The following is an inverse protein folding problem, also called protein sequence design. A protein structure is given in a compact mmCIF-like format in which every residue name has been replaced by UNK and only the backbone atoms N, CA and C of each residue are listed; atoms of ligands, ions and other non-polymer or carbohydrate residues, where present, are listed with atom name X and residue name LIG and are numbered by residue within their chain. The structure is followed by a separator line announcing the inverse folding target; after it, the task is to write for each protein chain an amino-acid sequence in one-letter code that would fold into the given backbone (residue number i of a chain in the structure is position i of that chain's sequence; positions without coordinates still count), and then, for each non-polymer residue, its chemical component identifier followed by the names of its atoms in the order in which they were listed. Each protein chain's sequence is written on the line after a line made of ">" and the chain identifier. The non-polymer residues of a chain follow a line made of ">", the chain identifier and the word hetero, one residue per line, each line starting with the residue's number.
data_IF_133158994393
#
_entry.id   IF_133158994393
#
_cell.length_a   1.000
_cell.length_b   1.000
_cell.length_c   1.000
_cell.angle_alpha   90.00
_cell.angle_beta   90.00
_cell.angle_gamma   90.00
#
_symmetry.space_group_name_H-M   'P 1'
#
loop_
_entity.id
_entity.type
_entity.pdbx_description
1 polymer ?
#
# COMPACT_ATOMS: atom_id res chain seq x y z
N UNK A 1 9.80 -39.89 7.08
CA UNK A 1 9.06 -38.97 6.12
C UNK A 1 8.16 -37.97 6.80
N UNK A 2 8.24 -37.66 8.30
CA UNK A 2 8.36 -36.84 9.03
C UNK A 2 8.62 -35.56 8.83
N UNK A 3 9.68 -35.56 8.47
CA UNK A 3 10.89 -34.29 9.08
C UNK A 3 10.31 -33.49 7.49
N UNK A 4 10.45 -34.13 6.59
CA UNK A 4 10.02 -33.26 5.09
C UNK A 4 8.40 -32.26 5.20
N UNK A 5 7.60 -32.60 5.63
CA UNK A 5 6.39 -32.13 6.10
C UNK A 5 6.45 -31.09 6.85
N UNK A 6 7.18 -31.15 8.25
CA UNK A 6 7.89 -30.20 9.17
C UNK A 6 8.61 -28.77 8.38
N UNK A 7 9.37 -29.06 7.55
CA UNK A 7 10.30 -27.82 6.47
C UNK A 7 9.31 -27.38 5.67
N UNK A 8 8.10 -28.44 5.12
CA UNK A 8 7.86 -27.49 3.90
C UNK A 8 6.48 -27.17 4.43
N UNK A 9 5.49 -27.23 5.63
CA UNK A 9 4.91 -26.62 6.67
C UNK A 9 5.36 -25.43 7.18
N UNK A 10 6.91 -25.00 7.66
CA UNK A 10 7.61 -24.02 8.10
C UNK A 10 7.58 -23.06 7.25
N UNK A 11 8.26 -23.31 6.00
CA UNK A 11 8.56 -22.66 4.76
C UNK A 11 7.32 -21.85 4.19
N UNK A 12 5.98 -22.94 3.90
CA UNK A 12 4.80 -22.54 3.75
C UNK A 12 4.17 -21.16 4.85
N UNK A 13 4.71 -21.45 6.08
CA UNK A 13 4.25 -20.46 7.27
C UNK A 13 4.76 -19.24 6.53
N UNK A 14 5.77 -19.24 6.94
CA UNK A 14 7.22 -17.88 6.73
C UNK A 14 6.55 -17.38 5.57
N UNK A 15 6.80 -18.00 4.69
CA UNK A 15 6.06 -17.24 2.85
C UNK A 15 4.68 -16.49 3.44
N UNK A 16 4.04 -16.93 4.18
CA UNK A 16 2.36 -16.00 4.62
C UNK A 16 2.86 -14.92 5.06
N UNK A 17 3.80 -15.02 6.17
CA UNK A 17 3.89 -13.73 6.79
C UNK A 17 4.48 -12.83 6.40
N UNK A 18 5.82 -12.90 5.69
CA UNK A 18 6.47 -12.18 5.01
C UNK A 18 5.94 -10.64 5.26
N UNK A 19 4.53 -10.94 3.91
CA UNK A 19 4.25 -9.51 3.70
C UNK A 19 3.67 -8.53 4.96
N UNK A 20 2.89 -9.29 6.40
CA UNK A 20 2.84 -8.79 7.52
C UNK A 20 4.37 -8.21 8.23
N UNK A 21 5.06 -8.91 7.90
CA UNK A 21 6.55 -8.80 8.63
C UNK A 21 7.01 -7.22 7.65
N UNK A 22 7.07 -7.40 6.41
CA UNK A 22 7.81 -6.26 5.62
C UNK A 22 6.42 -4.81 5.83
N UNK A 23 5.49 -4.85 5.66
CA UNK A 23 4.70 -3.84 6.21
C UNK A 23 4.27 -3.50 7.81
N UNK A 24 4.52 -4.27 8.73
CA UNK A 24 5.01 -3.65 10.43
C UNK A 24 6.36 -2.97 10.07
N UNK A 25 7.34 -3.57 9.84
CA UNK A 25 8.79 -3.04 9.96
C UNK A 25 8.95 -2.03 8.74
N UNK A 26 8.25 -1.61 7.61
CA UNK A 26 8.33 -0.77 7.09
C UNK A 26 7.09 1.15 7.92
N UNK A 27 6.42 0.35 8.87
CA UNK A 27 5.84 1.20 10.10
C UNK A 27 6.91 2.06 10.84
N UNK A 28 7.69 1.23 11.67
CA UNK A 28 8.57 1.56 12.23
C UNK A 28 9.46 2.43 11.79
N UNK A 29 9.64 2.23 10.29
CA UNK A 29 10.51 3.11 9.19
C UNK A 29 10.19 4.58 9.29
N UNK A 30 8.50 4.40 9.04
CA UNK A 30 7.65 5.77 8.91
C UNK A 30 7.86 5.93 10.35
N UNK A 31 7.48 5.59 11.07
CA UNK A 31 7.45 6.49 12.60
C UNK A 31 9.03 7.13 13.06
N UNK A 32 10.07 6.37 12.39
CA UNK A 32 11.41 7.23 12.82
C UNK A 32 11.62 9.03 11.76
N UNK A 33 11.18 8.54 10.38
CA UNK A 33 10.70 9.65 9.75
C UNK A 33 10.40 11.05 10.00
N UNK A 34 8.89 10.74 11.11
CA UNK A 34 8.32 11.86 11.99
C UNK A 34 9.43 12.27 12.58
N UNK A 35 10.27 11.80 13.89
CA UNK A 35 11.60 12.40 14.58
C UNK A 35 12.24 13.01 14.01
N UNK A 36 12.78 12.47 12.62
CA UNK A 36 13.98 12.93 11.79
C UNK A 36 14.15 14.38 10.98
N UNK A 37 12.15 14.24 10.58
CA UNK A 37 11.88 15.34 9.78
C UNK A 37 11.54 16.50 10.64
N UNK A 38 11.04 16.37 11.68
CA UNK A 38 10.93 17.38 12.40
C UNK A 38 12.05 18.43 12.90
N UNK A 39 12.96 17.30 13.11
CA UNK A 39 14.31 18.11 13.41
C UNK A 39 15.12 18.65 12.35
N UNK A 40 14.77 18.51 11.27
CA UNK A 40 15.31 18.63 9.96
C UNK A 40 14.48 19.78 9.62
N UNK A 41 13.49 20.09 9.66
CA UNK A 41 12.36 21.21 9.23
C UNK A 41 12.73 22.14 10.20
N UNK A 42 13.27 21.65 11.47
CA UNK A 42 13.23 22.99 12.50
C UNK A 42 14.81 24.01 12.06
N UNK A 43 15.87 23.37 11.19
CA UNK A 43 16.62 23.85 10.78
C UNK A 43 16.56 24.17 9.55
N UNK A 44 14.99 24.80 8.81
CA UNK A 44 14.70 25.53 7.81
C UNK A 44 15.13 24.87 6.32
N UNK A 45 14.80 23.31 6.60
CA UNK A 45 15.03 22.65 5.28
C UNK A 45 13.24 22.61 4.78
N UNK A 46 13.45 22.81 3.26
CA UNK A 46 12.57 23.24 2.60
C UNK A 46 11.66 21.35 2.64
N UNK A 47 10.73 21.16 2.61
CA UNK A 47 10.09 20.13 1.96
C UNK A 47 9.83 19.93 0.88
N UNK A 48 10.15 20.58 -0.12
CA UNK A 48 9.93 20.47 -1.76
C UNK A 48 11.28 19.58 -1.92
N UNK A 49 12.39 20.14 -1.44
CA UNK A 49 13.69 19.82 -1.42
C UNK A 49 14.14 18.44 -0.59
N UNK A 50 13.37 18.18 0.50
CA UNK A 50 13.52 17.06 0.97
C UNK A 50 12.45 16.19 0.31
N UNK A 51 11.82 16.35 -0.87
CA UNK A 51 10.79 15.05 -1.45
C UNK A 51 12.65 15.14 -2.49
N UNK A 52 12.65 16.05 -3.52
CA UNK A 52 13.44 15.42 -4.44
C UNK A 52 14.58 14.62 -4.01
N UNK A 53 15.15 14.87 -2.94
CA UNK A 53 16.57 14.25 -2.49
C UNK A 53 16.51 13.48 -1.99
N UNK A 54 15.71 12.53 -1.22
CA UNK A 54 14.55 11.16 -1.05
C UNK A 54 14.85 10.66 -2.16
N UNK A 55 14.14 10.95 -2.91
CA UNK A 55 14.22 10.02 -4.35
C UNK A 55 15.10 10.00 -5.07
N UNK A 56 16.36 10.98 -4.67
CA UNK A 56 17.38 11.19 -5.81
C UNK A 56 18.71 9.67 -4.54
N UNK A 57 18.48 9.25 -3.58
CA UNK A 57 18.87 8.75 -2.98
C UNK A 57 18.33 7.11 -2.99
N UNK A 58 16.75 7.53 -3.08
CA UNK A 58 16.26 6.34 -3.18
C UNK A 58 16.47 5.53 -4.68
N UNK A 59 16.96 6.09 -5.97
CA UNK A 59 17.02 6.01 -7.32
C UNK A 59 18.63 5.87 -7.07
N UNK A 60 19.55 5.78 -6.66
CA UNK A 60 20.94 5.48 -6.37
C UNK A 60 21.20 4.16 -5.57
N UNK A 61 20.26 3.98 -4.91
CA UNK A 61 20.13 3.05 -4.11
C UNK A 61 19.72 1.59 -4.95
N UNK A 62 17.90 1.99 -5.74
CA UNK A 62 16.91 0.64 -6.09
C UNK A 62 17.75 0.85 -7.54
N UNK A 63 18.46 1.39 -8.51
CA UNK A 63 18.48 1.35 -9.85
C UNK A 63 19.16 -0.02 -10.05
N UNK A 64 20.70 0.21 -9.58
CA UNK A 64 21.52 -0.86 -9.42
C UNK A 64 20.82 -2.34 -9.06
N UNK A 65 19.98 -2.24 -8.23
CA UNK A 65 19.44 -4.07 -7.70
C UNK A 65 18.52 -4.18 -9.12
N UNK A 66 17.73 -3.46 -9.55
CA UNK A 66 16.64 -3.50 -10.91
C UNK A 66 17.53 -3.89 -12.27
N UNK A 67 18.29 -3.10 -12.29
CA UNK A 67 19.19 -3.80 -13.36
C UNK A 67 20.09 -4.47 -13.11
N UNK A 68 20.82 -5.39 -11.91
CA UNK A 68 20.84 -6.62 -11.90
C UNK A 68 20.07 -7.63 -12.22
N UNK A 69 18.87 -7.28 -11.09
CA UNK A 69 18.27 -8.29 -10.56
C UNK A 69 17.24 -8.62 -11.33
N UNK A 70 16.48 -7.73 -11.81
CA UNK A 70 15.08 -8.33 -13.13
C UNK A 70 15.31 -7.80 -14.16
N UNK A 71 16.58 -7.60 -14.92
CA UNK A 71 17.48 -6.99 -16.34
C UNK A 71 16.52 -8.31 -17.07
N UNK A 72 16.31 -9.46 -17.18
CA UNK A 72 15.55 -10.19 -17.84
C UNK A 72 14.10 -11.18 -17.55
N UNK A 73 13.49 -10.24 -16.94
CA UNK A 73 11.84 -10.05 -16.55
C UNK A 73 11.61 -8.84 -17.02
N UNK A 74 12.00 -7.99 -16.76
CA UNK A 74 11.80 -6.40 -17.84
C UNK A 74 10.64 -6.45 -18.62
N UNK A 75 9.60 -5.95 -18.99
CA UNK A 75 8.73 -6.13 -19.99
C UNK A 75 9.14 -4.64 -20.81
N UNK A 76 9.10 -4.38 -22.49
CA UNK A 76 9.11 -3.49 -23.19
C UNK A 76 8.56 -2.27 -22.70
N UNK A 77 8.85 -1.10 -22.49
CA UNK A 77 8.43 0.21 -21.68
C UNK A 77 7.79 0.40 -23.10
N UNK A 78 6.21 0.22 -22.96
CA UNK A 78 5.37 1.19 -23.49
C UNK A 78 4.64 2.37 -23.54
N UNK A 79 4.34 3.32 -24.06
CA UNK A 79 4.07 4.73 -24.15
C UNK A 79 2.70 4.42 -23.21
N UNK A 80 1.56 4.12 -22.99
CA UNK A 80 0.77 3.65 -22.04
C UNK A 80 1.51 3.16 -20.52
N UNK A 81 2.13 2.51 -20.72
CA UNK A 81 3.12 2.00 -19.42
C UNK A 81 4.13 3.30 -18.83
N UNK A 82 4.60 3.69 -19.85
CA UNK A 82 5.94 5.11 -19.38
C UNK A 82 4.51 6.07 -18.47
N UNK A 83 3.25 6.39 -19.20
CA UNK A 83 2.32 7.63 -18.77
C UNK A 83 1.85 7.12 -17.66
N UNK A 84 1.65 5.76 -17.23
CA UNK A 84 1.27 5.51 -15.56
C UNK A 84 2.11 5.66 -14.75
N UNK A 85 3.40 5.18 -15.35
CA UNK A 85 4.67 5.48 -14.43
C UNK A 85 4.93 6.92 -13.77
N UNK A 86 4.70 8.20 -14.82
CA UNK A 86 4.64 9.42 -14.68
C UNK A 86 3.82 9.59 -13.88
N UNK A 87 2.58 9.48 -14.07
CA UNK A 87 1.50 9.65 -12.94
C UNK A 87 1.43 8.13 -11.47
N UNK A 88 2.32 7.88 -11.30
CA UNK A 88 2.77 7.14 -10.16
C UNK A 88 4.08 8.14 -9.30
N UNK A 89 4.63 8.65 -10.09
CA UNK A 89 5.70 9.79 -9.92
C UNK A 89 4.80 11.05 -9.29
N UNK A 90 3.81 11.30 -9.98
CA UNK A 90 3.14 12.46 -9.53
C UNK A 90 2.41 12.41 -8.43
N UNK A 91 1.21 11.51 -8.47
CA UNK A 91 0.83 10.95 -7.12
C UNK A 91 0.87 10.71 -5.43
N UNK A 92 2.29 9.93 -5.86
CA UNK A 92 3.03 10.04 -4.37
C UNK A 92 4.14 11.15 -4.00
N UNK A 93 5.28 10.62 -5.03
CA UNK A 93 6.66 11.43 -4.32
C UNK A 93 5.99 13.46 -4.63
N UNK A 94 4.92 13.74 -5.34
CA UNK A 94 4.80 15.03 -5.86
C UNK A 94 3.81 15.82 -5.08
N UNK A 95 2.41 14.96 -5.34
CA UNK A 95 1.13 15.26 -5.07
C UNK A 95 0.96 15.38 -3.45
N UNK A 96 1.02 13.59 -3.05
CA UNK A 96 1.06 13.45 -1.64
C UNK A 96 1.40 13.73 -0.59
N UNK A 97 3.05 13.68 -0.67
CA UNK A 97 4.39 14.63 0.15
C UNK A 97 3.98 15.86 0.49
N UNK A 98 4.16 16.19 -0.83
CA UNK A 98 4.06 18.16 -0.66
C UNK A 98 2.78 18.62 -0.32
N UNK A 99 1.82 18.26 -0.67
CA UNK A 99 0.31 18.43 0.01
C UNK A 99 0.11 18.30 1.43
N UNK A 100 1.01 16.94 1.97
CA UNK A 100 0.49 16.17 3.47
C UNK A 100 1.28 17.16 4.20
N UNK A 101 2.77 18.04 3.80
CA UNK A 101 3.49 18.71 4.27
C UNK A 101 2.84 20.24 4.40
N UNK A 102 2.42 20.84 3.33
CA UNK A 102 1.71 21.85 3.29
C UNK A 102 0.47 22.22 4.25
N UNK A 103 -0.59 20.84 4.27
CA UNK A 103 -1.93 20.56 4.98
C UNK A 103 -1.11 20.22 6.15
N UNK A 104 -0.21 19.74 7.12
CA UNK A 104 0.56 19.74 8.24
C UNK A 104 0.55 21.63 8.72
N UNK A 105 1.89 21.95 8.06
CA UNK A 105 1.74 23.41 8.26
C UNK A 105 0.56 23.80 8.84
N UNK A 106 -0.07 23.91 7.85
CA UNK A 106 -1.69 24.75 8.21
C UNK A 106 -2.27 24.65 9.16
N UNK A 107 -2.21 23.52 9.82
CA UNK A 107 -3.48 22.70 10.58
C UNK A 107 -2.50 21.64 11.91
N UNK A 108 -1.68 20.60 11.77
CA UNK A 108 -0.88 20.22 13.43
C UNK A 108 -0.58 19.02 12.68
N UNK A 109 0.79 18.34 13.35
CA UNK A 109 1.11 17.17 12.75
C UNK A 109 0.24 16.48 13.51
N UNK A 110 -0.37 16.77 14.67
CA UNK A 110 -1.64 15.39 15.34
C UNK A 110 -2.73 15.19 14.68
N UNK A 111 -3.10 16.46 13.88
CA UNK A 111 -4.31 16.47 12.77
C UNK A 111 -3.88 15.93 11.51
N UNK A 112 -2.55 16.05 11.17
CA UNK A 112 -2.42 15.47 9.38
C UNK A 112 -2.49 13.95 9.95
N UNK A 113 -1.33 13.49 11.23
CA UNK A 113 -1.61 11.91 11.54
C UNK A 113 -2.78 11.54 11.80
N UNK A 114 -3.97 12.19 12.46
CA UNK A 114 -5.55 11.71 12.57
C UNK A 114 -5.55 11.36 11.07
N UNK A 115 -5.29 12.04 10.04
CA UNK A 115 -5.96 11.94 8.78
C UNK A 115 -5.56 11.03 8.31
N UNK A 116 -4.48 11.02 8.39
CA UNK A 116 -3.68 9.38 7.63
C UNK A 116 -4.34 8.34 7.89
N UNK A 117 -4.97 7.88 8.96
CA UNK A 117 -6.08 6.88 9.12
C UNK A 117 -7.06 6.48 8.73
N UNK A 118 -8.15 7.75 8.07
CA UNK A 118 -8.28 7.48 6.87
C UNK A 118 -7.98 6.98 5.61
N UNK A 119 -7.01 6.99 5.37
CA UNK A 119 -6.23 6.20 4.04
C UNK A 119 -7.05 4.99 3.82
N UNK A 120 -6.79 3.77 4.96
CA UNK A 120 -7.66 2.21 4.49
C UNK A 120 -9.07 2.79 3.73
N UNK A 121 -9.76 3.22 4.60
CA UNK A 121 -11.22 3.68 4.02
C UNK A 121 -11.20 4.15 2.37
N UNK A 122 -10.54 5.48 1.95
CA UNK A 122 -10.33 5.93 0.75
C UNK A 122 -9.95 4.89 -0.25
N UNK A 123 -8.62 4.52 0.15
CA UNK A 123 -8.53 3.41 -0.68
C UNK A 123 -9.25 1.99 -1.08
N UNK A 124 -10.23 1.63 0.11
CA UNK A 124 -11.24 0.51 0.01
C UNK A 124 -12.59 1.01 -0.96
N UNK A 125 -12.62 2.76 -0.93
CA UNK A 125 -13.78 2.78 -1.78
C UNK A 125 -13.46 3.57 -3.12
N UNK A 126 -12.01 3.62 -3.48
CA UNK A 126 -10.94 3.66 -4.74
C UNK A 126 -11.31 1.93 -5.14
N UNK A 127 -10.78 1.17 -4.38
CA UNK A 127 -11.09 0.27 -5.15
C UNK A 127 -12.41 -0.49 -5.46
N UNK A 128 -13.05 -0.44 -4.46
CA UNK A 128 -14.07 -0.38 -5.68
C UNK A 128 -14.58 -0.03 -7.04
N UNK A 129 -14.59 1.26 -6.86
CA UNK A 129 -14.96 2.22 -7.67
C UNK A 129 -14.29 1.60 -8.83
N UNK A 130 -12.81 1.27 -8.97
CA UNK A 130 -11.92 0.66 -10.07
C UNK A 130 -12.02 -0.62 -10.16
N UNK A 131 -13.21 -1.70 -9.46
CA UNK A 131 -13.12 -3.33 -9.34
C UNK A 131 -12.31 -3.68 -9.04
N UNK A 132 -10.82 -3.66 -8.23
CA UNK A 132 -9.88 -4.27 -7.48
C UNK A 132 -10.55 -5.09 -6.33
N UNK A 133 -11.55 -4.75 -6.18
CA UNK A 133 -12.40 -5.32 -4.44
C UNK A 133 -13.58 -5.47 -4.48
N UNK A 134 -14.07 -6.67 -4.82
CA UNK A 134 -15.90 -6.90 -4.77
C UNK A 134 -16.49 -7.05 -3.05
N UNK A 135 -17.14 -6.11 -2.86
CA UNK A 135 -18.00 -6.17 -1.79
C UNK A 135 -19.08 -7.23 -1.79
N UNK A 136 -19.00 -8.69 -1.50
CA UNK A 136 -20.31 -9.54 -1.49
C UNK A 136 -20.94 -8.73 -0.06
N UNK A 137 -22.13 -8.35 0.38
CA UNK A 137 -22.63 -8.05 1.40
C UNK A 137 -23.38 -9.17 2.04
N UNK A 138 -23.08 -10.56 1.35
CA UNK A 138 -23.94 -11.58 2.09
C UNK A 138 -23.15 -11.95 2.39
N UNK A 139 -21.59 -12.54 2.45
CA UNK A 139 -20.53 -12.93 2.51
C UNK A 139 -19.67 -11.80 3.96
N UNK A 140 -19.85 -12.88 5.01
CA UNK A 140 -19.26 -12.32 6.83
C UNK A 140 -17.68 -11.71 6.41
N UNK A 141 -16.73 -12.48 5.64
CA UNK A 141 -15.81 -11.70 5.46
C UNK A 141 -15.32 -10.51 4.75
N UNK A 142 -16.62 -10.51 4.08
CA UNK A 142 -16.33 -9.03 3.47
C UNK A 142 -16.84 -7.87 4.15
N UNK A 143 -18.33 -7.82 4.83
CA UNK A 143 -18.38 -7.15 5.76
C UNK A 143 -17.91 -7.06 7.29
N UNK A 144 -16.90 -7.85 7.66
CA UNK A 144 -15.66 -7.58 8.35
C UNK A 144 -14.79 -6.66 8.25
N UNK A 145 -14.51 -6.39 6.69
CA UNK A 145 -13.37 -5.92 6.30
C UNK A 145 -13.95 -4.19 6.43
N UNK A 146 -15.17 -4.36 5.88
CA UNK A 146 -16.08 -2.75 5.90
C UNK A 146 -16.17 -2.08 7.50
N UNK A 147 -16.19 -3.45 8.27
CA UNK A 147 -16.75 -2.66 9.89
C UNK A 147 -15.10 -2.54 10.90
N UNK A 148 -13.90 -3.50 9.99
CA UNK A 148 -12.77 -3.51 11.03
C UNK A 148 -12.26 -1.79 10.16
N UNK A 149 -12.59 -1.44 8.81
CA UNK A 149 -11.87 -0.50 8.42
C UNK A 149 -12.53 0.37 9.38
N UNK A 150 -13.74 0.87 9.52
CA UNK A 150 -14.44 1.44 10.29
C UNK A 150 -14.07 2.16 12.07
N UNK A 151 -13.82 0.48 12.57
CA UNK A 151 -13.41 0.42 13.94
C UNK A 151 -12.02 1.06 13.69
N UNK A 152 -11.34 0.91 13.00
CA UNK A 152 -10.13 1.51 12.74
C UNK A 152 -10.27 2.97 12.96
N UNK A 153 -10.47 3.91 11.99
CA UNK A 153 -10.69 5.21 11.61
C UNK A 153 -11.18 5.95 13.02
N UNK A 154 -12.25 4.88 13.50
CA UNK A 154 -12.96 5.65 14.67
C UNK A 154 -11.69 5.44 16.06
N UNK A 155 -10.60 4.35 16.13
CA UNK A 155 -9.72 4.10 16.73
C UNK A 155 -8.84 5.19 16.77
N UNK A 156 -8.30 5.99 15.83
CA UNK A 156 -7.53 6.87 15.12
C UNK A 156 -7.93 8.32 15.37
N UNK A 157 -9.25 8.41 15.68
CA UNK A 157 -10.02 9.65 16.10
C UNK A 157 -9.70 9.40 17.71
N UNK A 158 -10.00 8.82 18.36
CA UNK A 158 -10.28 8.46 19.60
C UNK A 158 -8.67 8.65 19.76
N UNK A 159 -7.63 8.26 19.80
CA UNK A 159 -6.47 8.40 19.69
C UNK A 159 -6.00 9.87 19.75
N UNK A 160 -6.42 10.50 18.96
CA UNK A 160 -5.77 11.64 18.54
C UNK A 160 -6.76 12.86 19.14
N UNK A 161 -8.08 12.84 19.50
CA UNK A 161 -9.02 13.76 19.51
C UNK A 161 -9.18 13.50 20.98
N UNK A 162 -9.26 12.44 21.61
CA UNK A 162 -10.05 12.38 23.08
C UNK A 162 -8.58 12.56 24.05
N UNK A 163 -8.40 13.81 24.79
CA UNK A 163 -7.40 13.63 25.65
C UNK A 163 -8.15 13.18 26.88
N UNK A 164 -7.50 11.72 27.70
CA UNK A 164 -8.37 11.75 29.07
C UNK A 164 -7.07 12.01 30.31
N UNK A 165 -7.21 11.39 30.77
CA UNK A 165 -5.90 11.54 32.07
C UNK A 165 -4.71 10.72 31.91
N UNK A 166 -3.60 11.51 32.10
CA UNK A 166 -2.22 11.49 31.76
C UNK A 166 -1.83 10.60 32.64
N UNK A 167 -0.65 9.63 31.76
CA UNK A 167 0.15 8.46 32.48
C UNK A 167 1.37 8.92 32.12
N UNK A 168 2.36 8.78 33.25
CA UNK A 168 3.76 8.73 32.93
C UNK A 168 4.18 7.03 32.74
N UNK A 169 4.47 6.76 31.49
CA UNK A 169 5.35 4.70 31.74
C UNK A 169 6.19 4.81 32.27
N UNK A 170 7.45 5.97 32.16
CA UNK A 170 8.87 5.77 32.63
C UNK A 170 8.80 6.88 33.85
N UNK A 171 8.85 6.28 35.30
CA UNK A 171 9.30 6.59 36.49
C UNK A 171 10.90 7.11 36.49
N UNK A 172 11.21 7.60 35.86
CA UNK A 172 12.53 8.00 35.97
C UNK A 172 13.27 8.77 34.35
N UNK A 173 14.05 9.84 34.33
CA UNK A 173 13.90 10.47 33.17
C UNK A 173 14.01 12.02 34.20
N UNK A 174 15.07 12.51 34.01
CA UNK A 174 15.04 14.23 34.61
C UNK A 174 14.98 15.03 33.22
N UNK A 175 14.01 16.06 33.54
CA UNK A 175 13.74 17.44 32.91
C UNK A 175 14.29 17.26 31.18
N UNK A 176 13.64 17.36 30.76
CA UNK A 176 13.64 17.62 29.09
C UNK A 176 11.86 17.90 28.88
N UNK A 177 11.30 18.96 29.76
CA UNK A 177 10.01 19.03 29.36
C UNK A 177 10.44 20.59 28.26
N UNK A 178 10.61 20.55 27.54
CA UNK A 178 10.11 21.74 26.46
C UNK A 178 10.39 21.40 24.76
N UNK A 179 10.02 19.99 24.69
CA UNK A 179 9.71 19.80 22.73
C UNK A 179 7.75 19.77 22.66
N UNK A 180 6.91 20.32 23.28
CA UNK A 180 5.26 20.85 23.23
C UNK A 180 5.40 21.84 23.54
N UNK A 181 5.68 22.73 22.52
CA UNK A 181 4.85 24.05 22.27
C UNK A 181 5.54 24.90 21.38
N UNK A 182 5.74 24.54 19.94
CA UNK A 182 6.11 25.46 18.89
C UNK A 182 4.45 25.89 19.16
N UNK A 183 4.73 27.24 19.46
CA UNK A 183 3.65 28.43 19.18
C UNK A 183 2.80 28.11 18.37
N UNK A 184 1.95 27.31 18.03
CA UNK A 184 0.58 27.54 17.63
C UNK A 184 0.15 28.73 17.56
N UNK A 185 0.42 29.64 16.93
CA UNK A 185 -0.70 30.66 16.38
C UNK A 185 -1.86 30.16 15.84
N UNK A 186 -3.07 30.11 16.83
CA UNK A 186 -4.51 29.34 16.23
C UNK A 186 -4.35 29.75 14.90
N UNK A 187 -4.27 29.08 13.52
CA UNK A 187 -4.47 28.73 12.25
C UNK A 187 -5.72 30.14 12.05
N UNK A 188 -5.54 31.05 11.57
CA UNK A 188 -7.11 32.01 11.13
C UNK A 188 -8.28 30.30 10.61
N UNK A 189 -8.92 30.92 10.96
CA UNK A 189 -10.00 29.18 10.65
C UNK A 189 -10.05 28.92 9.28
N UNK A 190 -9.98 29.78 8.24
CA UNK A 190 -9.78 29.99 7.10
C UNK A 190 -8.33 29.03 6.86
N UNK A 191 -7.04 29.54 7.20
CA UNK A 191 -5.95 28.51 7.07
C UNK A 191 -6.20 26.96 7.50
N UNK A 192 -6.85 26.87 8.14
CA UNK A 192 -7.57 25.32 8.66
C UNK A 192 -7.94 24.49 8.16
N UNK A 193 -9.05 24.78 7.32
CA UNK A 193 -9.91 24.68 6.24
C UNK A 193 -9.04 24.40 4.40
N UNK A 194 -8.11 25.23 4.00
CA UNK A 194 -7.13 24.60 3.45
C UNK A 194 -6.20 23.53 3.73
N UNK A 195 -5.69 23.75 5.01
CA UNK A 195 -4.92 22.44 5.12
C UNK A 195 -5.25 21.29 5.28
N UNK A 196 -6.68 21.24 5.71
CA UNK A 196 -7.90 20.01 5.75
C UNK A 196 -7.70 19.63 4.08
N UNK A 197 -8.27 20.42 3.48
CA UNK A 197 -8.58 20.16 1.98
C UNK A 197 -7.24 19.58 1.35
N UNK A 198 -5.89 20.12 1.27
CA UNK A 198 -4.57 19.64 1.38
C UNK A 198 -4.36 18.29 1.73
N UNK A 199 -4.49 17.87 2.78
CA UNK A 199 -4.36 16.74 3.73
C UNK A 199 -5.44 15.41 3.00
N UNK A 200 -6.66 16.22 2.47
CA UNK A 200 -7.42 14.46 1.96
C UNK A 200 -6.97 14.83 0.40
N UNK A 201 -6.46 16.00 -0.20
CA UNK A 201 -5.99 15.87 -1.63
C UNK A 201 -4.70 14.60 -1.16
N UNK A 202 -3.67 14.92 -0.72
CA UNK A 202 -2.76 13.92 -0.36
C UNK A 202 -3.41 12.81 -0.48
N UNK A 203 -4.49 12.64 0.84
CA UNK A 203 -4.89 10.86 0.78
C UNK A 203 -5.55 10.13 -0.42
N UNK A 204 -5.99 10.79 -1.29
CA UNK A 204 -6.73 10.03 -2.27
C UNK A 204 -5.17 10.34 -3.48
N UNK A 205 -4.09 11.19 -3.62
CA UNK A 205 -3.29 11.33 -3.96
C UNK A 205 -2.46 9.28 -3.79
N UNK A 206 -2.16 9.56 -2.41
CA UNK A 206 -1.76 8.30 -2.02
C UNK A 206 -2.36 6.76 -2.27
N UNK A 207 -3.65 7.21 -2.16
CA UNK A 207 -4.63 5.96 -2.54
C UNK A 207 -4.67 5.67 -3.90
N UNK A 208 -4.70 6.82 -5.12
CA UNK A 208 -4.79 6.53 -6.17
C UNK A 208 -3.35 6.58 -6.52
N UNK A 209 -2.50 6.17 -5.89
CA UNK A 209 -1.10 5.61 -6.05
C UNK A 209 -1.02 4.03 -6.03
N UNK A 210 -1.09 3.54 -4.97
CA UNK A 210 -1.32 2.12 -4.68
C UNK A 210 -2.51 1.17 -5.56
N UNK A 211 -3.79 1.99 -5.74
CA UNK A 211 -4.58 1.58 -7.02
C UNK A 211 -4.00 1.78 -8.60
N UNK A 212 -3.34 2.99 -8.81
CA UNK A 212 -2.65 2.67 -10.17
C UNK A 212 -1.25 1.76 -10.21
N UNK A 213 -0.73 1.60 -9.09
CA UNK A 213 0.69 0.54 -8.96
C UNK A 213 -0.03 -1.17 -9.16
N UNK A 214 -1.14 -0.85 -8.18
CA UNK A 214 -1.66 -2.60 -8.96
C UNK A 214 -2.07 -3.21 -10.03
N UNK A 215 -2.59 -1.80 -11.06
CA UNK A 215 -3.24 -2.21 -12.30
C UNK A 215 -1.71 -1.98 -13.36
N UNK A 216 -0.36 -1.18 -12.57
CA UNK A 216 0.76 -1.08 -13.17
C UNK A 216 1.93 -2.23 -13.25
N UNK A 217 1.58 -3.24 -12.23
CA UNK A 217 2.37 -4.17 -11.71
C UNK A 217 1.74 -5.26 -12.63
N UNK A 218 0.61 -5.52 -13.03
CA UNK A 218 0.17 -6.35 -13.77
C UNK A 218 0.42 -6.38 -15.20
N UNK A 219 0.73 -4.86 -15.76
CA UNK A 219 1.57 -4.73 -17.19
C UNK A 219 2.93 -4.92 -17.10
N UNK A 220 3.66 -4.62 -15.88
CA UNK A 220 4.95 -4.25 -15.98
C UNK A 220 5.43 -4.99 -14.33
N UNK A 221 5.52 -6.39 -14.36
CA UNK A 221 5.83 -7.07 -13.39
C UNK A 221 7.28 -7.17 -12.85
N UNK A 222 7.66 -6.00 -12.41
CA UNK A 222 9.01 -5.98 -12.22
C UNK A 222 9.33 -4.79 -10.64
N UNK A 223 8.99 -5.17 -9.95
CA UNK A 223 8.27 -4.46 -8.99
C UNK A 223 9.97 -3.10 -8.60
N UNK A 224 11.20 -3.87 -8.81
CA UNK A 224 12.40 -2.98 -8.28
C UNK A 224 12.40 -1.82 -9.58
N UNK A 225 12.44 -2.68 -10.90
CA UNK A 225 12.18 -1.47 -11.79
C UNK A 225 11.07 -0.64 -11.68
N UNK A 226 10.43 -0.83 -11.23
CA UNK A 226 8.65 0.25 -10.94
C UNK A 226 9.01 1.29 -10.16
N UNK A 227 9.96 0.88 -8.95
CA UNK A 227 10.12 1.11 -7.88
C UNK A 227 11.50 2.86 -8.39
N UNK A 228 12.20 2.44 -9.38
CA UNK A 228 13.30 2.73 -9.53
C UNK A 228 12.80 4.38 -10.76
N UNK A 229 11.42 3.44 -11.54
CA UNK A 229 11.19 4.58 -12.19
C UNK A 229 10.28 5.64 -11.74
N UNK A 230 9.09 4.50 -10.96
CA UNK A 230 8.47 6.20 -9.87
C UNK A 230 9.57 6.79 -9.13
N UNK A 231 11.00 7.13 -8.91
CA UNK A 231 11.65 7.55 -8.14
C UNK A 231 12.27 8.33 -9.10
N UNK A 232 12.79 7.78 -10.52
CA UNK A 232 13.21 9.08 -11.14
C UNK A 232 12.11 10.06 -11.69
N UNK A 233 10.82 9.57 -11.52
CA UNK A 233 9.84 10.45 -11.57
C UNK A 233 9.54 11.61 -10.93
N UNK A 234 9.76 10.79 -10.01
CA UNK A 234 9.48 11.78 -8.89
C UNK A 234 10.65 12.97 -8.51
N UNK A 235 11.76 12.50 -8.85
CA UNK A 235 13.13 13.27 -8.91
C UNK A 235 12.76 14.57 -10.09
N UNK A 236 12.37 14.06 -10.97
CA UNK A 236 11.76 14.71 -12.34
C UNK A 236 10.88 16.17 -11.72
N UNK A 237 9.55 15.06 -11.64
CA UNK A 237 8.39 16.08 -11.63
C UNK A 237 8.51 17.08 -10.28
N UNK A 238 9.29 16.17 -9.30
CA UNK A 238 9.59 17.08 -8.09
C UNK A 238 10.37 17.76 -8.15
N UNK A 239 11.40 17.98 -8.93
CA UNK A 239 12.65 19.03 -9.21
C UNK A 239 11.53 20.82 -9.99
N UNK A 240 10.82 19.73 -11.05
CA UNK A 240 10.08 21.12 -11.53
C UNK A 240 8.96 22.02 -10.63
N UNK A 241 8.24 21.02 -9.55
CA UNK A 241 7.44 21.57 -8.47
C UNK A 241 8.37 22.73 -7.66
N UNK A 242 9.70 21.69 -7.33
CA UNK A 242 10.42 22.39 -6.15
C UNK A 242 11.03 24.08 -6.77
N UNK A 243 11.31 24.22 -8.07
CA UNK A 243 11.89 25.77 -8.80
C UNK A 243 10.74 26.12 -9.22
N UNK A 244 9.20 26.13 -9.39
CA UNK A 244 8.05 26.56 -9.40
C UNK A 244 7.88 27.46 -7.72
N UNK A 245 7.53 26.25 -6.80
CA UNK A 245 7.37 26.70 -5.60
C UNK A 245 8.54 27.59 -4.38
N UNK A 246 9.96 27.10 -4.55
CA UNK A 246 11.20 27.74 -4.23
C UNK A 246 11.93 28.12 -5.20
N UNK A 247 11.73 29.74 -5.34
CA UNK A 247 12.72 30.70 -5.80
C UNK A 247 14.20 31.04 -5.81
N UNK A 248 14.36 30.28 -4.61
CA UNK A 248 15.63 30.63 -3.87
C UNK A 248 16.34 29.36 -3.93
N UNK A 249 18.00 29.70 -4.71
CA UNK A 249 18.43 28.19 -5.07
C UNK A 249 19.59 28.10 -4.38
N UNK A 250 19.38 29.03 -2.46
CA UNK A 250 20.04 28.46 -1.25
C UNK A 250 19.64 27.63 -1.00
N UNK A 251 18.07 26.65 -1.48
CA UNK A 251 17.67 26.19 -0.30
C UNK A 251 17.87 24.42 -1.01
N UNK A 252 18.62 24.24 -2.17
CA UNK A 252 18.87 23.35 -2.55
C UNK A 252 20.60 23.06 -2.00
N UNK A 253 21.37 23.61 -1.04
CA UNK A 253 22.34 23.82 -0.46
C UNK A 253 22.08 22.93 0.17
N UNK A 254 22.45 21.07 0.69
CA UNK A 254 22.25 20.14 1.90
C UNK A 254 23.60 20.30 2.78
N UNK A 255 23.56 20.98 3.90
CA UNK A 255 25.01 20.69 4.48
C UNK A 255 24.86 19.20 5.24
N UNK A 256 26.29 19.19 5.56
CA UNK A 256 26.69 18.07 6.58
C UNK A 256 25.64 18.10 7.97
N UNK A 257 24.47 17.49 7.96
CA UNK A 257 23.76 17.88 9.26
C UNK A 257 22.27 16.87 8.90
N UNK A 258 21.77 17.54 10.23
CA UNK A 258 20.22 16.65 10.26
C UNK A 258 19.42 16.91 8.98
N UNK A 259 19.54 17.84 7.65
CA UNK A 259 18.94 17.96 6.90
C UNK A 259 19.37 16.53 5.63
N UNK A 260 20.94 16.18 5.65
CA UNK A 260 21.16 15.35 4.97
C UNK A 260 21.53 13.87 5.90
N UNK A 261 21.37 13.50 6.58
CA UNK A 261 20.49 12.89 7.44
C UNK A 261 18.66 11.98 7.19
N UNK A 262 18.12 13.28 7.45
CA UNK A 262 16.36 13.09 6.76
C UNK A 262 16.74 12.53 5.48
N UNK A 263 17.47 13.36 4.17
CA UNK A 263 17.53 12.86 2.92
C UNK A 263 17.93 11.59 2.98
N UNK A 264 19.04 11.28 3.61
CA UNK A 264 19.42 9.72 3.39
C UNK A 264 18.31 8.66 4.32
N UNK A 265 17.73 8.63 5.35
CA UNK A 265 17.03 7.82 6.25
C UNK A 265 15.67 7.91 5.37
N UNK A 266 15.22 8.96 4.66
CA UNK A 266 14.08 9.02 3.78
C UNK A 266 14.15 8.24 2.66
N UNK A 267 15.28 8.63 2.07
CA UNK A 267 15.66 7.84 0.32
C UNK A 267 15.59 6.62 0.54
N UNK A 268 16.33 5.82 1.79
CA UNK A 268 16.41 4.74 1.87
C UNK A 268 15.38 4.03 2.40
N UNK A 269 14.77 4.54 3.75
CA UNK A 269 13.40 3.51 4.26
C UNK A 269 12.42 3.72 3.66
N UNK A 270 12.19 5.14 3.62
CA UNK A 270 10.35 5.78 3.24
C UNK A 270 10.49 5.58 1.60
N UNK A 271 11.37 5.77 0.79
CA UNK A 271 11.15 5.52 -0.94
C UNK A 271 11.43 4.00 -1.13
N UNK A 272 13.10 4.16 -1.04
CA UNK A 272 13.83 3.10 -1.40
C UNK A 272 13.13 1.26 -1.33
N UNK A 273 12.97 1.10 -0.36
CA UNK A 273 13.07 -0.28 0.89
C UNK A 273 10.90 -0.19 0.34
N UNK A 274 10.43 1.20 1.26
CA UNK A 274 9.07 1.09 1.17
C UNK A 274 8.25 1.15 -0.22
N UNK A 275 8.79 1.80 -1.07
CA UNK A 275 8.18 1.41 -2.78
C UNK A 275 7.86 0.07 -3.45
N UNK A 276 9.20 -0.72 -2.85
CA UNK A 276 9.31 -2.07 -3.16
C UNK A 276 8.49 -2.68 -2.66
N UNK A 277 8.86 -2.81 -1.03
CA UNK A 277 7.95 -3.74 -0.51
C UNK A 277 6.44 -3.27 -0.73
N UNK A 278 6.29 -2.53 -0.67
CA UNK A 278 4.77 -1.89 -0.78
C UNK A 278 4.12 -2.70 -2.48
N UNK A 279 5.44 -2.23 -3.11
CA UNK A 279 5.00 -2.72 -4.81
C UNK A 279 4.67 -4.21 -4.44
N UNK A 280 5.79 -5.08 -3.91
CA UNK A 280 5.36 -6.70 -3.75
C UNK A 280 4.14 -7.07 -3.29
N UNK A 281 3.73 -6.01 -1.62
CA UNK A 281 2.59 -6.68 -1.39
C UNK A 281 1.33 -6.18 -1.93
N UNK A 282 1.43 -5.45 -2.58
CA UNK A 282 0.32 -5.05 -3.32
C UNK A 282 0.15 -5.89 -4.73
N UNK A 283 0.84 -5.91 -5.23
CA UNK A 283 0.89 -7.18 -6.01
C UNK A 283 0.78 -8.62 -6.12
N UNK A 284 0.60 -8.92 -4.66
CA UNK A 284 0.38 -9.90 -3.59
C UNK A 284 -0.86 -9.95 -3.35
N UNK A 285 -1.31 -9.17 -2.62
CA UNK A 285 -2.51 -9.22 -1.65
C UNK A 285 -3.78 -7.62 -1.65
N UNK A 286 -2.77 -6.70 -2.68
CA UNK A 286 -3.99 -5.80 -3.15
C UNK A 286 -3.39 -4.54 -2.34
N UNK A 287 -3.99 -3.62 -2.90
CA UNK A 287 -3.85 -1.92 -2.10
C UNK A 287 -4.66 -1.87 -0.70
N UNK A 288 -5.85 -2.05 -0.84
CA UNK A 288 -6.47 -2.29 0.82
C UNK A 288 -5.49 -2.76 1.73
N UNK A 289 -5.14 -4.33 1.63
CA UNK A 289 -4.27 -4.91 2.33
C UNK A 289 -2.74 -4.01 3.02
N UNK A 290 -2.20 -2.96 1.88
CA UNK A 290 -1.36 -2.13 2.07
C UNK A 290 -1.31 -1.36 3.22
N UNK A 291 -2.26 -0.59 2.98
CA UNK A 291 -3.13 0.50 3.40
C UNK A 291 -3.71 0.55 4.72
N UNK A 292 -4.13 -1.15 4.78
CA UNK A 292 -4.53 -0.90 6.48
C UNK A 292 -3.70 -0.83 7.32
N UNK A 293 -2.24 -1.38 7.05
CA UNK A 293 -1.63 -1.16 8.09
C UNK A 293 -1.22 0.46 8.28
N UNK A 294 -1.40 1.51 7.73
CA UNK A 294 -1.01 3.13 8.02
C UNK A 294 -1.16 3.34 9.48
N UNK A 295 -2.29 3.00 10.08
CA UNK A 295 -2.66 3.30 11.10
C UNK A 295 -1.66 2.84 12.55
N UNK A 296 -0.98 1.78 12.63
CA UNK A 296 0.12 1.15 12.85
C UNK A 296 1.20 2.11 13.12
N UNK A 297 1.64 2.92 12.41
CA UNK A 297 2.81 4.03 12.57
C UNK A 297 2.36 5.16 13.18
N UNK A 298 1.24 5.16 13.60
CA UNK A 298 0.81 6.21 14.53
C UNK A 298 0.81 5.67 16.35
N UNK A 299 0.59 4.39 16.18
CA UNK A 299 0.57 3.72 17.19
C UNK A 299 2.41 4.10 17.85
N UNK A 300 2.95 3.49 16.98
CA UNK A 300 4.89 3.31 17.21
C UNK A 300 5.08 4.50 17.13
N UNK A 301 4.80 5.77 16.32
CA UNK A 301 4.98 6.81 16.92
C UNK A 301 5.04 7.58 18.34
N UNK A 302 3.48 7.01 18.87
CA UNK A 302 3.22 7.38 20.15
C UNK A 302 3.60 6.82 21.46
N UNK A 303 4.28 5.33 21.10
CA UNK A 303 5.25 4.70 21.89
C UNK A 303 6.47 5.31 21.83
N UNK A 304 7.14 5.21 20.53
CA UNK A 304 8.90 6.28 20.75
C UNK A 304 8.79 7.65 21.17
N UNK A 305 8.16 8.46 21.32
CA UNK A 305 7.28 9.30 21.71
C UNK A 305 7.33 9.23 23.22
N UNK A 306 6.71 8.63 23.93
CA UNK A 306 6.64 7.99 25.54
C UNK A 306 8.01 7.58 25.68
N UNK A 307 8.87 6.75 25.02
CA UNK A 307 9.73 5.83 25.55
C UNK A 307 11.25 6.73 25.33
N UNK A 308 11.01 7.51 24.63
CA UNK A 308 12.50 8.33 23.68
C UNK A 308 12.55 9.79 24.53
N UNK A 309 11.10 10.36 24.36
CA UNK A 309 10.56 11.72 25.10
C UNK A 309 10.03 11.97 26.28
N UNK A 310 10.23 10.76 26.74
CA UNK A 310 9.71 10.80 28.11
C UNK A 310 7.88 11.63 28.09
N UNK A 311 7.14 11.60 27.49
CA UNK A 311 6.36 12.29 26.79
C UNK A 311 5.04 11.48 27.70
N UNK A 312 4.06 12.31 28.34
CA UNK A 312 2.63 11.97 28.83
C UNK A 312 2.32 10.93 27.57
N UNK A 313 1.43 9.35 28.03
CA UNK A 313 0.93 8.97 27.49
C UNK A 313 -0.90 9.26 27.87
N UNK A 314 -1.56 9.76 26.99
CA UNK A 314 -3.08 10.06 27.33
C UNK A 314 -3.75 8.49 27.52
N UNK A 315 -5.22 8.60 28.61
CA UNK A 315 -6.11 7.22 28.27
C UNK A 315 -6.66 7.41 26.97
N UNK A 316 -6.77 8.21 25.86
CA UNK A 316 -7.32 8.50 24.91
C UNK A 316 -6.38 7.35 23.70
N UNK A 317 -5.26 7.92 23.61
CA UNK A 317 -4.15 7.08 23.22
C UNK A 317 -4.10 5.47 23.36
N UNK A 318 -4.43 5.30 24.87
CA UNK A 318 -4.29 3.78 25.20
C UNK A 318 -5.59 3.22 24.53
N UNK A 319 -7.00 3.40 24.59
CA UNK A 319 -7.98 3.51 23.83
C UNK A 319 -7.95 3.10 22.36
N UNK A 320 -7.60 4.57 21.85
CA UNK A 320 -7.66 4.29 20.50
C UNK A 320 -6.54 3.25 19.82
N UNK A 321 -5.55 3.26 20.28
CA UNK A 321 -4.51 2.33 19.97
C UNK A 321 -5.37 0.35 19.75
N UNK A 322 -6.25 0.61 21.18
CA UNK A 322 -6.79 -0.95 21.14
C UNK A 322 -7.75 -1.05 20.24
N UNK A 323 -8.09 0.03 19.36
CA UNK A 323 -9.25 0.13 18.88
C UNK A 323 -8.99 -0.23 17.31
N UNK A 324 -7.73 0.51 16.61
CA UNK A 324 -6.60 0.31 15.86
C UNK A 324 -6.31 -0.96 15.27
N UNK A 325 -5.66 -1.83 16.86
CA UNK A 325 -5.56 -3.04 16.72
C UNK A 325 -6.53 -3.99 16.49
N UNK A 326 -7.93 -4.28 17.11
CA UNK A 326 -8.91 -4.70 16.18
C UNK A 326 -9.26 -4.41 15.46
N UNK A 327 -9.25 -3.45 15.12
CA UNK A 327 -9.87 -2.88 13.44
C UNK A 327 -9.18 -3.58 12.60
N UNK A 328 -7.73 -3.36 12.25
CA UNK A 328 -6.90 -4.09 11.64
C UNK A 328 -6.62 -5.29 11.85
N UNK A 329 -7.23 -6.21 12.90
CA UNK A 329 -7.18 -7.27 13.14
C UNK A 329 -8.44 -7.70 11.96
N UNK A 330 -9.49 -7.53 12.18
CA UNK A 330 -10.88 -7.84 11.33
C UNK A 330 -10.51 -7.75 10.20
N UNK A 331 -10.02 -6.40 9.46
CA UNK A 331 -9.39 -6.02 8.19
C UNK A 331 -8.22 -7.64 7.41
N UNK A 332 -7.29 -7.63 8.55
CA UNK A 332 -6.47 -8.63 7.81
C UNK A 332 -7.36 -9.93 8.09
N UNK A 333 -8.29 -10.43 8.95
CA UNK A 333 -8.68 -11.74 8.99
C UNK A 333 -9.81 -12.23 7.93
N UNK A 334 -10.77 -10.52 7.21
CA UNK A 334 -11.62 -10.85 6.43
C UNK A 334 -10.92 -11.01 5.01
N UNK A 335 -9.69 -10.50 5.00
CA UNK A 335 -8.40 -10.65 3.96
C UNK A 335 -7.87 -11.86 3.95
N UNK A 336 -7.81 -12.53 5.13
CA UNK A 336 -7.19 -13.92 5.15
C UNK A 336 -8.16 -14.88 4.77
N UNK A 337 -9.50 -14.63 4.51
CA UNK A 337 -10.74 -15.56 4.23
C UNK A 337 -10.63 -15.39 2.60
N UNK A 338 -9.93 -14.28 2.03
CA UNK A 338 -10.14 -14.32 0.32
C UNK A 338 -9.34 -14.86 -0.37
N UNK A 339 -9.91 -16.14 -1.21
CA UNK A 339 -8.84 -16.65 -2.31
C UNK A 339 -7.86 -15.43 -2.48
N UNK A 340 -6.80 -16.35 -2.64
CA UNK A 340 -5.48 -15.00 -3.25
C UNK A 340 -5.81 -14.85 -4.50
N UNK A 341 -5.63 -13.22 -5.05
CA UNK A 341 -6.22 -12.41 -6.33
C UNK A 341 -5.34 -13.46 -7.31
N UNK A 342 -6.67 -14.55 -7.96
CA UNK A 342 -5.84 -15.20 -9.02
C UNK A 342 -6.01 -14.36 -10.72
N UNK A 343 -4.79 -13.30 -10.53
CA UNK A 343 -4.53 -12.34 -11.86
C UNK A 343 -4.39 -13.17 -12.97
N UNK A 344 -4.84 -13.94 -13.39
CA UNK A 344 -4.61 -14.70 -14.42
C UNK A 344 -5.78 -14.79 -15.64
N UNK A 345 -6.98 -14.64 -15.22
CA UNK A 345 -8.33 -14.36 -15.98
C UNK A 345 -9.02 -13.20 -16.42
N UNK A 346 -8.54 -12.14 -16.64
CA UNK A 346 -9.48 -11.22 -17.62
C UNK A 346 -8.94 -11.20 -19.04
N UNK A 347 -9.26 -11.11 -19.77
CA UNK A 347 -9.40 -11.93 -21.34
C UNK A 347 -10.08 -12.80 -22.25
N UNK A 348 -11.10 -13.13 -21.64
CA UNK A 348 -12.29 -13.49 -22.59
C UNK A 348 -13.22 -13.54 -22.43
N UNK A 349 -13.74 -12.64 -24.21
CA UNK A 349 -14.83 -12.14 -24.83
C UNK A 349 -15.86 -12.25 -24.48
N UNK A 350 -16.81 -11.31 -24.22
CA UNK A 350 -18.03 -11.47 -23.97
C UNK A 350 -18.70 -12.56 -24.96
N UNK A 351 -19.92 -13.27 -24.87
CA UNK A 351 -20.63 -13.70 -25.86
C UNK A 351 -21.40 -12.96 -26.54
N UNK A 352 -21.48 -12.52 -27.66
CA UNK A 352 -22.35 -11.82 -28.61
C UNK A 352 -23.79 -12.72 -28.64
N UNK A 353 -25.02 -12.65 -28.08
CA UNK A 353 -26.17 -13.39 -28.51
C UNK A 353 -26.68 -11.97 -29.69
N UNK A 354 -26.62 -12.69 -30.88
CA UNK A 354 -26.59 -12.30 -31.82
C UNK A 354 -28.44 -12.88 -32.18
N UNK A 355 -29.47 -11.65 -31.46
CA UNK A 355 -31.24 -12.33 -31.88
C UNK A 355 -31.17 -11.54 -32.95
N UNK A 356 -31.21 -12.51 -34.03
CA UNK A 356 -32.26 -12.66 -35.16
C UNK A 356 -32.91 -13.46 -35.74
N UNK A 357 -34.39 -13.79 -35.55
CA UNK A 357 -34.62 -15.14 -35.88
C UNK A 357 -35.66 -13.56 -36.96
N UNK A 358 -34.98 -14.21 -38.53
CA UNK A 358 -36.32 -14.58 -39.18
C UNK A 358 -36.51 -15.87 -39.64
N UNK A 359 -37.48 -16.66 -40.23
CA UNK A 359 -37.48 -17.89 -40.59
C UNK A 359 -37.60 -17.53 -42.57
N UNK A 360 -37.53 -18.88 -42.82
CA UNK A 360 -38.49 -19.58 -44.11
C UNK A 360 -37.52 -20.76 -44.15
N UNK A 361 -38.38 -21.84 -44.57
CA UNK A 361 -38.58 -23.24 -44.46
C UNK A 361 -37.44 -23.87 -46.04
N UNK A 362 -36.74 -24.84 -45.88
CA UNK A 362 -37.38 -25.79 -47.45
C UNK A 362 -36.12 -26.97 -46.55
N UNK A 363 -37.31 -28.41 -46.83
CA UNK A 363 -36.65 -29.44 -47.12
C UNK A 363 -35.40 -30.18 -47.64
N UNK A 364 -34.99 -31.51 -47.06
CA UNK A 364 -34.14 -32.62 -47.58
C UNK A 364 -33.15 -32.45 -48.08
N UNK A 365 -31.93 -33.04 -47.15
CA UNK A 365 -31.33 -34.62 -47.72
C UNK A 365 -31.00 -35.64 -46.96
N UNK A 366 -31.49 -37.19 -46.93
CA UNK A 366 -31.05 -38.19 -46.17
C UNK A 366 -29.76 -38.49 -46.59
N UNK A 367 -28.87 -39.07 -45.71
CA UNK A 367 -27.38 -39.53 -46.35
C UNK A 367 -27.03 -39.83 -44.78
N UNK A 368 -27.15 -41.73 -45.71
CA UNK A 368 -26.73 -43.04 -44.52
C UNK A 368 -25.30 -43.13 -44.78
N UNK A 369 -24.33 -43.25 -43.96
CA UNK A 369 -23.12 -43.94 -43.80
C UNK A 369 -22.38 -44.38 -42.68
N UNK A 370 -22.30 -45.68 -42.28
CA UNK A 370 -21.50 -46.02 -41.50
C UNK A 370 -20.29 -45.29 -40.73
N UNK A 371 -20.12 -45.86 -39.87
CA UNK A 371 -19.04 -46.07 -38.85
C UNK A 371 -18.77 -47.04 -37.24
N UNK A 372 -19.90 -47.53 -37.15
CA UNK A 372 -19.99 -48.08 -35.82
C UNK A 372 -19.02 -49.43 -35.54
N UNK A 373 -17.75 -49.08 -35.28
CA UNK A 373 -17.01 -50.48 -34.81
C UNK A 373 -16.11 -49.94 -33.81
N UNK A 374 -16.26 -49.85 -32.59
CA UNK A 374 -15.98 -49.68 -31.51
C UNK A 374 -16.18 -49.96 -29.87
N UNK A 375 -17.49 -51.13 -30.36
CA UNK A 375 -17.92 -51.24 -29.24
C UNK A 375 -18.56 -53.09 -28.94
N UNK A 376 -17.67 -54.03 -29.85
CA UNK A 376 -18.21 -55.09 -29.83
C UNK A 376 -17.00 -56.28 -29.56
N UNK A 377 -16.00 -55.42 -28.30
CA UNK A 377 -14.44 -56.66 -28.47
C UNK A 377 -14.62 -56.77 -26.90
N UNK A 378 -15.60 -56.27 -25.97
CA UNK A 378 -15.41 -56.14 -24.37
C UNK A 378 -16.62 -57.56 -23.86
N UNK A 379 -17.38 -57.98 -24.83
CA UNK A 379 -18.01 -59.74 -24.81
C UNK A 379 -17.72 -60.98 -24.87
N UNK A 380 -16.80 -60.68 -25.73
CA UNK A 380 -15.97 -62.05 -26.02
C UNK A 380 -15.23 -63.15 -24.81
N UNK A 381 -14.60 -62.54 -24.14
CA UNK A 381 -13.85 -63.03 -22.96
C UNK A 381 -14.64 -63.41 -21.69
N UNK A 382 -15.86 -63.76 -21.75
CA UNK A 382 -16.00 -64.37 -20.60
C UNK A 382 -16.94 -65.93 -20.35
N UNK A 383 -16.49 -66.73 -21.75
CA UNK A 383 -16.59 -68.14 -21.75
C UNK A 383 -15.49 -68.88 -22.62
N UNK A 384 -14.44 -68.84 -21.60
CA UNK A 384 -13.46 -69.89 -21.58
C UNK A 384 -13.19 -71.05 -21.12
N UNK A 385 -13.97 -72.47 -21.14
CA UNK A 385 -13.35 -73.37 -20.11
C UNK A 385 -12.21 -73.72 -19.72
N UNK A 386 -11.24 -73.12 -20.74
CA UNK A 386 -10.08 -74.10 -20.80
C UNK A 386 -8.54 -73.31 -20.38
N UNK A 387 -8.49 -72.12 -19.35
CA UNK A 387 -7.49 -71.73 -18.37
C UNK A 387 -7.27 -72.54 -16.66
N UNK A 388 -5.99 -72.75 -16.66
CA UNK A 388 -5.49 -73.54 -15.10
C UNK A 388 -5.10 -72.13 -13.89
N UNK A 389 -5.78 -72.39 -13.15
CA UNK A 389 -5.66 -71.40 -12.22
C UNK A 389 -4.36 -71.58 -11.36
N UNK A 390 -3.61 -70.40 -10.97
CA UNK A 390 -2.75 -70.17 -9.63
C UNK A 390 -3.87 -69.08 -8.74
#
# INVERSE_FOLDING_TARGET
>A
MEEQNGSGKFSTGLHKLKPYLGMVSLQFGYSGMYIITMVSFKHGMSHWILSVYRHVIAAILIIPFALVLERKIRPKMTLPIFLRIVALGFLEPVLDQNLYNMGMKMTSTTFASATTNVLPAITFVMALIFRLETVNMKKFHSVAKLIGTAITVSGAMVMTLYKGPAFRIIKGGGAISNYASATATEPSGQHQVLGTLELIASLCGWAGFFILQSFTLKKYPAELSLTAWICVMGIIEGSIASFIFERDLSVWVIGWDSRLLACVYSGVVCSGMAYYVQGVVTRERGPVFVTSFSPLCMIITAALGSLVLAEKVHLGSIFGAILIVLGLYTVVWGKSKDNPIDIGKEGQELPIKDGTKSGSENLGIIEINSHGDHMLKKEARKNDPSAPRP
#
